data_IF_935674303774
#
_entry.id   IF_935674303774
#
_cell.length_a   1.000
_cell.length_b   1.000
_cell.length_c   1.000
_cell.angle_alpha   90.00
_cell.angle_beta   90.00
_cell.angle_gamma   90.00
#
_symmetry.space_group_name_H-M   'P 1'
#
loop_
_entity.id
_entity.type
_entity.pdbx_description
1 polymer ?
#
# COMPACT_ATOMS: atom_id res chain seq x y z
N UNK A 1 32.67 63.70 -7.31
CA UNK A 1 31.03 63.58 -6.49
C UNK A 1 30.48 62.60 -6.24
N UNK A 2 30.87 61.17 -5.93
CA UNK A 2 30.49 60.31 -6.20
C UNK A 2 28.97 59.81 -5.62
N UNK A 3 28.15 59.66 -6.41
CA UNK A 3 26.70 58.88 -5.78
C UNK A 3 27.01 57.47 -6.79
N UNK A 4 27.33 56.61 -6.08
CA UNK A 4 26.91 54.94 -6.27
C UNK A 4 25.91 54.70 -5.55
N UNK A 5 24.72 54.74 -5.44
CA UNK A 5 23.45 54.17 -5.02
C UNK A 5 22.80 53.02 -5.30
N UNK A 6 23.24 51.64 -4.57
CA UNK A 6 22.52 50.73 -4.92
C UNK A 6 21.78 49.91 -5.96
N UNK A 7 22.88 48.66 -6.52
CA UNK A 7 22.22 47.84 -6.70
C UNK A 7 21.82 46.84 -5.77
N UNK A 8 21.51 46.61 -4.77
CA UNK A 8 21.23 45.83 -3.54
C UNK A 8 19.97 45.68 -3.28
N UNK A 9 19.29 46.44 -3.55
CA UNK A 9 17.55 46.31 -3.22
C UNK A 9 16.76 45.59 -4.12
N UNK A 10 17.43 45.53 -5.45
CA UNK A 10 16.40 44.50 -6.64
C UNK A 10 16.76 43.49 -6.14
N UNK A 11 17.57 42.58 -5.61
CA UNK A 11 17.74 41.21 -5.38
C UNK A 11 16.98 40.90 -4.29
N UNK A 12 16.31 41.37 -3.21
CA UNK A 12 15.49 40.74 -2.14
C UNK A 12 13.82 40.41 -2.66
N UNK A 13 14.03 41.06 -3.69
CA UNK A 13 12.24 40.75 -4.10
C UNK A 13 11.80 39.85 -4.59
N UNK A 14 12.36 39.46 -5.54
CA UNK A 14 12.67 37.80 -6.38
C UNK A 14 12.59 36.72 -5.94
N UNK A 15 13.33 36.54 -4.57
CA UNK A 15 13.55 35.31 -3.64
C UNK A 15 12.04 35.26 -2.86
N UNK A 16 11.26 35.89 -2.21
CA UNK A 16 10.01 36.11 -0.93
C UNK A 16 8.67 35.43 -2.52
N UNK A 17 9.35 35.46 -3.77
CA UNK A 17 7.86 35.06 -4.87
C UNK A 17 7.67 33.25 -4.73
N UNK A 18 8.50 32.71 -4.80
CA UNK A 18 9.11 31.67 -5.20
C UNK A 18 9.50 30.40 -3.88
N UNK A 19 9.15 31.31 -2.67
CA UNK A 19 8.97 30.52 -1.20
C UNK A 19 7.43 30.20 -0.95
N UNK A 20 6.80 31.28 -1.68
CA UNK A 20 5.53 31.23 -0.98
C UNK A 20 4.51 29.79 -2.19
N UNK A 21 5.47 29.34 -3.36
CA UNK A 21 4.54 27.67 -3.72
C UNK A 21 4.85 26.72 -2.57
N UNK A 22 5.80 26.57 -1.71
CA UNK A 22 6.50 25.45 -0.95
C UNK A 22 5.52 25.09 0.44
N UNK A 23 4.18 25.90 0.58
CA UNK A 23 3.95 26.04 1.95
C UNK A 23 2.38 26.17 1.98
N UNK A 24 1.75 25.25 0.85
CA UNK A 24 0.48 24.96 0.67
C UNK A 24 0.87 23.62 0.91
N UNK A 25 0.97 23.23 2.36
CA UNK A 25 0.63 21.58 3.16
C UNK A 25 -0.56 21.60 3.28
N UNK A 26 -1.06 21.18 1.22
CA UNK A 26 -2.65 21.05 1.95
C UNK A 26 -2.68 19.91 3.04
N UNK A 27 -3.42 20.62 3.83
CA UNK A 27 -3.88 19.36 4.92
C UNK A 27 -5.49 19.80 4.46
N UNK A 28 -5.60 19.27 3.35
CA UNK A 28 -6.82 18.01 2.67
C UNK A 28 -6.46 16.75 3.49
N UNK A 29 -7.27 16.41 4.38
CA UNK A 29 -7.62 15.16 5.04
C UNK A 29 -7.80 14.33 3.41
N UNK A 30 -6.99 14.13 3.00
CA UNK A 30 -7.76 13.14 1.73
C UNK A 30 -8.06 11.97 2.50
N UNK A 31 -9.12 11.73 1.82
CA UNK A 31 -9.65 10.11 2.53
C UNK A 31 -9.11 9.21 2.13
N UNK A 32 -8.38 8.39 2.39
CA UNK A 32 -7.89 7.48 2.31
C UNK A 32 -8.39 6.06 1.81
N UNK A 33 -9.09 6.05 0.91
CA UNK A 33 -9.71 4.61 0.37
C UNK A 33 -8.92 3.37 0.69
N UNK A 34 -7.68 3.87 0.84
CA UNK A 34 -6.59 2.41 1.03
C UNK A 34 -6.88 1.40 2.37
N UNK A 35 -6.91 0.34 2.25
CA UNK A 35 -6.96 -1.00 3.02
C UNK A 35 -5.77 -0.46 4.28
N UNK A 36 -6.30 -0.51 5.93
CA UNK A 36 -4.68 -1.27 6.46
C UNK A 36 -4.65 -2.58 6.39
N UNK A 37 -2.60 -2.56 5.98
CA UNK A 37 -2.04 -3.36 5.64
C UNK A 37 -2.40 -4.91 6.32
N UNK A 38 -2.97 -5.97 5.79
CA UNK A 38 -3.80 -6.64 6.15
C UNK A 38 -2.61 -8.08 6.62
N UNK A 39 -3.51 -8.60 7.67
CA UNK A 39 -2.68 -9.85 8.61
C UNK A 39 -3.12 -10.83 8.11
N UNK A 40 -1.62 -12.08 8.22
CA UNK A 40 -2.70 -12.94 7.76
C UNK A 40 -2.23 -14.02 8.88
N UNK A 41 -2.97 -14.87 8.74
CA UNK A 41 -2.73 -16.32 9.90
C UNK A 41 -2.96 -17.43 9.18
N UNK A 42 -2.38 -18.15 9.11
CA UNK A 42 -2.12 -19.59 8.97
C UNK A 42 -3.15 -20.12 9.51
N UNK A 43 -4.24 -21.14 8.74
CA UNK A 43 -5.43 -22.39 9.68
C UNK A 43 -5.09 -23.01 8.92
N UNK A 44 -4.61 -23.89 8.15
CA UNK A 44 -4.57 -25.08 7.68
C UNK A 44 -3.45 -25.54 6.94
N UNK A 45 -2.54 -26.44 6.77
CA UNK A 45 -1.63 -26.74 5.94
C UNK A 45 -1.51 -26.42 4.70
N UNK A 46 -2.49 -25.96 3.59
CA UNK A 46 -2.90 -25.60 2.34
C UNK A 46 -3.44 -24.43 2.35
N UNK A 47 -3.96 -23.78 3.47
CA UNK A 47 -5.00 -22.70 3.52
C UNK A 47 -4.03 -21.29 4.50
N UNK A 48 -4.44 -20.41 3.58
CA UNK A 48 -4.30 -18.72 5.11
C UNK A 48 -5.26 -17.95 5.19
N UNK A 49 -5.72 -17.23 6.33
CA UNK A 49 -6.53 -16.62 6.37
C UNK A 49 -6.08 -14.88 6.30
N UNK A 50 -6.46 -13.63 5.36
CA UNK A 50 -6.11 -13.04 5.41
C UNK A 50 -7.20 -12.04 5.95
N UNK A 51 -6.87 -11.41 7.03
CA UNK A 51 -7.68 -10.31 7.61
C UNK A 51 -7.12 -9.03 7.72
N UNK A 52 -8.45 -7.82 7.42
CA UNK A 52 -7.75 -6.19 7.30
C UNK A 52 -9.14 -5.66 7.96
N UNK A 53 -8.64 -4.57 8.07
CA UNK A 53 -9.45 -3.42 8.79
C UNK A 53 -9.98 -2.57 7.95
N UNK A 54 -11.06 -2.84 7.58
CA UNK A 54 -12.21 -1.51 6.87
C UNK A 54 -11.72 -0.44 7.38
N UNK A 55 -11.70 0.84 6.29
CA UNK A 55 -11.50 2.40 6.85
C UNK A 55 -12.53 2.60 7.10
N UNK A 56 -12.99 3.42 8.30
CA UNK A 56 -13.94 3.66 9.05
C UNK A 56 -14.55 4.56 8.07
N UNK A 57 -13.84 5.81 7.60
CA UNK A 57 -13.68 6.93 7.01
C UNK A 57 -14.80 6.75 5.66
N UNK A 58 -14.61 5.46 5.02
CA UNK A 58 -14.78 5.38 3.56
C UNK A 58 -15.64 4.01 3.10
N UNK A 59 -15.96 3.27 4.37
CA UNK A 59 -16.47 1.80 4.45
C UNK A 59 -17.55 1.76 2.95
N UNK A 60 -18.44 2.84 3.13
CA UNK A 60 -19.68 2.75 2.58
C UNK A 60 -19.46 3.02 0.90
N UNK A 61 -18.25 3.53 0.44
CA UNK A 61 -17.76 3.96 -0.93
C UNK A 61 -17.26 3.10 -1.46
N UNK A 62 -16.68 1.73 -0.82
CA UNK A 62 -16.09 0.72 -1.54
C UNK A 62 -16.62 -0.35 -1.81
N UNK A 63 -16.31 -0.34 -3.24
CA UNK A 63 -17.32 -1.48 -4.16
C UNK A 63 -17.07 -2.80 -3.32
N UNK A 64 -15.28 -3.53 -4.03
CA UNK A 64 -15.32 -4.62 -3.54
C UNK A 64 -13.40 -4.48 -3.10
N UNK A 65 -12.85 -5.14 -2.19
CA UNK A 65 -11.47 -5.46 -2.41
C UNK A 65 -10.57 -6.07 -3.46
N UNK A 66 -9.75 -5.95 -3.65
CA UNK A 66 -8.83 -7.22 -4.65
C UNK A 66 -7.37 -7.06 -4.14
N UNK A 67 -7.58 -8.96 -4.18
CA UNK A 67 -6.03 -9.57 -3.58
C UNK A 67 -5.31 -10.06 -4.56
N UNK A 68 -3.98 -9.65 -4.60
CA UNK A 68 -2.78 -9.71 -5.20
C UNK A 68 -1.87 -10.76 -4.64
N UNK A 69 -1.51 -11.91 -5.68
CA UNK A 69 0.00 -12.03 -4.81
C UNK A 69 1.15 -12.05 -6.13
N UNK A 70 2.57 -12.13 -5.67
CA UNK A 70 3.10 -12.00 -6.42
C UNK A 70 4.58 -13.27 -5.38
N UNK A 71 5.38 -14.09 -5.97
CA UNK A 71 6.38 -14.49 -5.59
C UNK A 71 7.55 -13.65 -5.19
N UNK A 72 7.87 -14.03 -4.04
CA UNK A 72 8.94 -13.56 -3.11
C UNK A 72 10.07 -12.92 -3.79
N UNK A 73 10.21 -11.15 -3.55
CA UNK A 73 11.62 -11.02 -3.93
C UNK A 73 11.13 -10.66 -6.22
N UNK A 74 10.41 -11.21 -6.75
CA UNK A 74 9.88 -11.03 -7.93
C UNK A 74 9.79 -9.70 -8.83
N UNK A 75 10.58 -9.34 -9.43
CA UNK A 75 10.12 -8.45 -10.58
C UNK A 75 8.74 -8.84 -11.57
N UNK A 76 8.31 -10.10 -11.28
CA UNK A 76 7.11 -10.29 -12.13
C UNK A 76 6.07 -9.31 -11.57
N UNK A 77 4.76 -8.93 -12.58
CA UNK A 77 3.72 -8.30 -12.05
C UNK A 77 2.84 -9.23 -11.04
N UNK A 78 1.91 -8.43 -10.04
CA UNK A 78 1.07 -8.96 -9.17
C UNK A 78 0.25 -9.42 -9.68
N UNK A 79 0.27 -10.69 -9.60
CA UNK A 79 -1.53 -11.29 -9.86
C UNK A 79 -2.04 -11.36 -9.43
N UNK A 80 -3.34 -11.35 -9.52
CA UNK A 80 -5.50 -10.70 -8.70
C UNK A 80 -5.44 -12.72 -8.19
N UNK A 81 -5.80 -13.10 -7.23
CA UNK A 81 -6.45 -14.17 -7.02
C UNK A 81 -7.94 -14.02 -6.83
N UNK A 82 -8.18 -12.91 -6.19
CA UNK A 82 -9.67 -12.80 -6.49
C UNK A 82 -10.53 -10.93 -5.80
N UNK A 83 -11.66 -11.25 -5.75
CA UNK A 83 -12.35 -10.10 -5.20
C UNK A 83 -13.16 -10.73 -4.29
N UNK A 84 -13.13 -9.31 -3.40
CA UNK A 84 -13.66 -9.84 -1.97
C UNK A 84 -14.87 -8.36 -1.58
N UNK A 85 -16.27 -8.54 -1.34
CA UNK A 85 -17.20 -7.81 -0.87
C UNK A 85 -17.13 -6.88 0.19
N UNK A 86 -17.07 -5.54 0.38
CA UNK A 86 -17.17 -5.46 1.34
C UNK A 86 -17.71 -5.69 2.85
N UNK A 87 -18.65 -6.58 2.52
CA UNK A 87 -19.37 -7.37 3.90
C UNK A 87 -18.56 -7.98 4.80
N UNK A 88 -17.43 -8.33 3.85
CA UNK A 88 -16.69 -9.46 4.71
C UNK A 88 -14.70 -8.39 4.93
N UNK A 89 -14.32 -8.59 6.14
CA UNK A 89 -12.63 -8.26 6.37
C UNK A 89 -12.06 -9.31 6.11
N UNK A 90 -12.43 -10.49 5.47
CA UNK A 90 -11.53 -11.54 5.39
C UNK A 90 -11.62 -12.45 4.31
N UNK A 91 -10.50 -12.85 3.90
CA UNK A 91 -10.02 -14.17 2.66
C UNK A 91 -9.44 -15.02 2.89
N UNK A 92 -9.65 -16.25 2.64
CA UNK A 92 -9.31 -17.65 2.45
C UNK A 92 -8.61 -17.66 1.47
N UNK A 93 -7.42 -17.45 1.63
CA UNK A 93 -6.36 -17.99 0.10
C UNK A 93 -5.81 -19.30 0.59
N UNK A 94 -6.25 -20.36 -0.86
CA UNK A 94 -5.82 -21.83 -0.79
C UNK A 94 -4.38 -22.07 -1.45
N UNK A 95 -3.76 -22.67 -1.32
CA UNK A 95 -2.27 -23.11 -2.39
C UNK A 95 -2.70 -23.28 -3.55
N UNK A 96 -4.38 -23.74 -3.94
CA UNK A 96 -4.31 -24.25 -5.30
C UNK A 96 -4.40 -22.88 -5.96
N UNK A 97 -5.16 -22.15 -5.37
CA UNK A 97 -5.42 -21.15 -5.94
C UNK A 97 -4.57 -19.38 -6.63
N UNK A 98 -2.96 -20.68 -6.30
CA UNK A 98 -1.52 -19.73 -6.53
C UNK A 98 -1.45 -20.49 -7.60
N UNK A 99 -0.62 -19.69 -8.96
CA UNK A 99 -0.33 -20.58 -10.14
C UNK A 99 0.95 -21.28 -9.99
N UNK A 100 1.84 -20.41 -9.21
CA UNK A 100 3.35 -21.01 -8.74
C UNK A 100 3.44 -22.07 -8.05
N UNK A 101 4.63 -22.58 -8.13
CA UNK A 101 5.14 -23.59 -7.02
C UNK A 101 5.55 -23.24 -5.82
N UNK A 102 6.08 -21.90 -5.89
CA UNK A 102 7.43 -21.24 -4.99
C UNK A 102 6.55 -21.72 -3.48
N UNK A 103 7.47 -21.22 -2.51
CA UNK A 103 7.14 -22.24 -0.81
C UNK A 103 6.84 -19.97 -0.60
N UNK A 104 7.19 -18.88 -1.17
CA UNK A 104 7.46 -17.80 -0.43
C UNK A 104 6.72 -16.46 -1.18
N UNK A 105 6.27 -15.47 -1.17
CA UNK A 105 4.62 -15.18 -1.78
C UNK A 105 4.73 -13.86 -0.70
N UNK A 106 4.71 -12.30 -1.60
CA UNK A 106 3.85 -11.56 -1.07
C UNK A 106 2.44 -11.63 -1.57
N UNK A 107 1.67 -10.98 -0.56
CA UNK A 107 0.57 -10.69 -0.62
C UNK A 107 -0.04 -9.09 -0.60
N UNK A 108 -0.46 -8.27 -1.50
CA UNK A 108 -1.63 -7.25 -1.37
C UNK A 108 -2.89 -7.00 -1.48
N UNK A 109 -3.40 -5.90 -0.94
CA UNK A 109 -4.91 -5.72 -1.49
C UNK A 109 -4.60 -4.17 -1.54
N UNK A 110 -5.63 -3.97 -2.71
CA UNK A 110 -6.41 -2.67 -2.96
C UNK A 110 -8.03 -2.51 -3.13
N UNK A 111 -8.43 -1.55 -2.30
CA UNK A 111 -9.78 -1.38 -2.95
C UNK A 111 -10.02 -0.96 -3.37
N UNK A 112 -11.32 -1.18 -4.05
CA UNK A 112 -12.14 -0.62 -5.25
C UNK A 112 -13.05 0.34 -5.01
N UNK A 113 -13.31 1.23 -5.22
CA UNK A 113 -14.79 2.22 -5.42
C UNK A 113 -16.16 2.29 -6.28
N UNK A 114 -17.36 2.03 -5.85
CA UNK A 114 -18.29 2.35 -6.68
C UNK A 114 -17.91 3.44 -7.92
N UNK A 115 -17.00 4.16 -7.72
CA UNK A 115 -16.53 5.01 -9.06
C UNK A 115 -15.50 3.95 -9.93
N UNK A 116 -15.45 2.95 -9.47
CA UNK A 116 -14.19 2.18 -10.18
C UNK A 116 -12.35 2.78 -9.71
N UNK A 117 -12.40 3.93 -8.93
CA UNK A 117 -11.30 4.14 -8.75
C UNK A 117 -11.04 3.35 -7.44
N UNK A 118 -9.10 3.14 -7.63
CA UNK A 118 -8.68 2.34 -6.99
C UNK A 118 -7.46 2.74 -6.37
N UNK A 119 -7.43 2.45 -5.21
CA UNK A 119 -6.43 3.08 -3.97
C UNK A 119 -4.79 2.18 -4.43
N UNK A 120 -3.99 2.93 -3.90
CA UNK A 120 -2.82 2.29 -3.51
C UNK A 120 -2.73 0.62 -3.42
N UNK A 121 -1.89 0.04 -3.64
CA UNK A 121 -1.60 -1.74 -3.40
C UNK A 121 -1.11 -1.36 -2.33
N UNK A 122 -1.65 -2.49 -0.75
CA UNK A 122 -1.48 -2.00 0.55
C UNK A 122 -0.60 -3.97 0.54
N UNK A 123 0.73 -4.07 0.29
CA UNK A 123 1.53 -4.86 1.35
C UNK A 123 0.96 -5.49 2.52
N UNK A 124 0.68 -7.07 2.60
CA UNK A 124 0.69 -7.38 3.83
C UNK A 124 1.42 -6.80 5.21
N UNK A 125 1.64 -6.29 6.10
CA UNK A 125 2.41 -5.70 6.93
C UNK A 125 2.84 -6.60 8.01
N UNK A 126 3.52 -8.13 7.78
CA UNK A 126 4.35 -8.67 8.71
C UNK A 126 5.49 -8.48 8.65
N UNK A 127 6.69 -8.33 9.38
CA UNK A 127 8.13 -9.25 9.20
C UNK A 127 7.94 -10.05 9.68
N UNK A 128 8.50 -11.25 8.98
CA UNK A 128 9.05 -12.39 9.89
C UNK A 128 10.62 -13.06 10.11
N UNK A 129 10.80 -13.23 10.92
CA UNK A 129 12.16 -13.88 10.93
C UNK A 129 12.44 -15.30 10.51
N UNK A 130 13.48 -14.89 9.53
CA UNK A 130 13.83 -16.37 8.87
C UNK A 130 14.07 -17.12 9.94
N UNK A 131 14.69 -18.62 9.59
CA UNK A 131 15.53 -19.16 10.50
C UNK A 131 16.75 -18.93 10.64
N UNK A 132 17.06 -18.14 10.00
CA UNK A 132 18.73 -17.50 10.06
C UNK A 132 18.69 -15.98 10.98
N UNK A 133 17.51 -15.06 11.20
CA UNK A 133 17.38 -14.27 12.09
C UNK A 133 17.55 -12.70 10.89
N UNK A 134 17.51 -13.07 9.57
CA UNK A 134 17.23 -12.08 9.03
C UNK A 134 15.46 -11.68 8.58
N UNK A 135 15.63 -10.31 8.74
CA UNK A 135 14.28 -9.58 8.69
C UNK A 135 13.78 -9.46 7.40
N UNK A 136 12.98 -9.96 6.95
CA UNK A 136 12.51 -10.24 5.27
C UNK A 136 11.64 -9.95 4.79
N UNK A 137 11.04 -8.48 4.06
CA UNK A 137 9.90 -7.82 4.04
C UNK A 137 8.88 -8.45 3.26
N UNK A 138 8.24 -9.56 3.83
CA UNK A 138 7.43 -10.23 2.87
C UNK A 138 7.04 -11.44 3.75
N UNK A 139 6.29 -12.71 2.88
CA UNK A 139 5.70 -13.85 3.58
C UNK A 139 6.13 -14.83 3.27
N UNK A 140 6.74 -15.80 3.91
CA UNK A 140 7.61 -17.09 3.61
C UNK A 140 6.36 -18.29 4.00
N UNK A 141 5.68 -18.71 3.01
CA UNK A 141 4.73 -19.54 3.26
C UNK A 141 5.26 -21.19 3.05
N UNK A 142 6.07 -21.52 3.81
CA UNK A 142 6.21 -23.33 4.09
C UNK A 142 5.16 -23.91 3.87
N UNK A 143 4.47 -24.16 2.51
CA UNK A 143 3.97 -25.26 2.43
C UNK A 143 4.40 -26.82 2.34
N UNK A 144 3.93 -27.62 3.23
CA UNK A 144 4.71 -28.94 3.58
C UNK A 144 4.39 -29.76 2.43
#
# INVERSE_FOLDING_TARGET
>A
MYKTLHPLFIMVYTSAFFLSCLNTQDSNSVISYAPKAPIMQIIESDSILLNWNLPEACSNNIEFYEVFYKTFNSDLPWNIIGKITTSDNCFTLKRDQLASMDSVFEIALRSVTKDFDTSALVKSSETQLTADGDSVNGWVLFWK
#
